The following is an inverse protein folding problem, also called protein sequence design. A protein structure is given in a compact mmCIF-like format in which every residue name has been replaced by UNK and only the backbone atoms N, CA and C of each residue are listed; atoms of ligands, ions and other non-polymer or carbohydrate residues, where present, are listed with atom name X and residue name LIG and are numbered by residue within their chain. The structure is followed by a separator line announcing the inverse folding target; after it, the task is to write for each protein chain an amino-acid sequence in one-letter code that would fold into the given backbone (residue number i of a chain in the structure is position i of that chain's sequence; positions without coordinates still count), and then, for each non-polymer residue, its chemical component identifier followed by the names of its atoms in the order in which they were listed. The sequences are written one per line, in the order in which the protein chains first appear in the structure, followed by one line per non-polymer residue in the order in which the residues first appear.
data_IF_192591907271
#
_entry.id   IF_192591907271
#
_cell.length_a   1.000
_cell.length_b   1.000
_cell.length_c   1.000
_cell.angle_alpha   90.00
_cell.angle_beta   90.00
_cell.angle_gamma   90.00
#
_symmetry.space_group_name_H-M   'P 1'
#
loop_
_entity.id
_entity.type
_entity.pdbx_description
1 polymer ?
#
# COMPACT_ATOMS: atom_id res chain seq x y z
N UNK A 1 -4.20 29.94 -23.48
CA UNK A 1 -4.88 28.78 -23.92
C UNK A 1 -4.54 28.61 -21.96
N UNK A 2 -5.97 28.02 -21.50
CA UNK A 2 -6.26 28.14 -20.59
C UNK A 2 -6.19 26.78 -20.32
N UNK A 3 -5.67 26.11 -19.17
CA UNK A 3 -5.53 24.21 -18.93
C UNK A 3 -6.96 24.41 -18.45
N UNK A 4 -7.59 23.60 -19.05
CA UNK A 4 -9.31 22.76 -18.53
C UNK A 4 -9.23 21.80 -17.40
N UNK A 5 -10.02 21.93 -16.44
CA UNK A 5 -10.22 21.12 -15.54
C UNK A 5 -9.78 19.72 -15.56
N UNK A 6 -10.10 19.20 -16.97
CA UNK A 6 -9.97 17.87 -16.88
C UNK A 6 -8.32 17.66 -17.17
N UNK A 7 -7.64 18.40 -17.66
CA UNK A 7 -6.00 18.26 -17.55
C UNK A 7 -5.43 18.05 -16.41
N UNK A 8 -6.07 19.15 -15.51
CA UNK A 8 -5.69 18.98 -13.42
C UNK A 8 -5.79 17.32 -12.88
N UNK A 9 -7.20 16.99 -13.55
CA UNK A 9 -7.65 15.51 -12.94
C UNK A 9 -7.03 14.40 -13.44
N UNK A 10 -6.15 14.75 -14.67
CA UNK A 10 -5.85 13.67 -15.55
C UNK A 10 -4.22 13.21 -15.11
N UNK A 11 -3.67 14.39 -14.42
CA UNK A 11 -2.32 14.66 -13.73
C UNK A 11 -1.87 14.06 -12.68
N UNK A 12 -2.91 14.58 -11.68
CA UNK A 12 -2.50 14.33 -9.91
C UNK A 12 -2.20 12.65 -9.99
N UNK A 13 -3.52 11.95 -10.45
CA UNK A 13 -3.89 10.76 -10.39
C UNK A 13 -2.73 9.51 -10.99
N UNK A 14 -2.24 10.48 -11.92
CA UNK A 14 -0.96 9.86 -12.57
C UNK A 14 -0.01 9.73 -12.23
N UNK A 15 0.88 11.06 -11.29
CA UNK A 15 1.88 10.60 -10.53
C UNK A 15 2.04 10.15 -9.62
N UNK A 16 0.79 9.86 -8.61
CA UNK A 16 0.53 9.13 -7.78
C UNK A 16 0.55 7.56 -8.29
N UNK A 17 -0.13 6.97 -8.51
CA UNK A 17 -0.09 5.47 -8.98
C UNK A 17 1.37 5.73 -9.79
N UNK A 18 2.27 6.13 -10.39
CA UNK A 18 3.52 5.81 -10.70
C UNK A 18 4.06 5.60 -9.35
N UNK A 19 3.69 6.13 -8.22
CA UNK A 19 5.05 6.40 -7.03
C UNK A 19 4.54 4.60 -6.50
N UNK A 20 3.45 4.91 -6.57
CA UNK A 20 3.02 3.45 -5.45
C UNK A 20 3.46 1.96 -6.09
N UNK A 21 3.33 2.07 -7.84
CA UNK A 21 3.87 1.07 -8.51
C UNK A 21 5.64 0.98 -8.53
N UNK A 22 6.38 2.24 -8.28
CA UNK A 22 7.54 2.38 -8.23
C UNK A 22 7.84 2.48 -6.60
N UNK A 23 7.01 1.90 -5.39
CA UNK A 23 7.27 1.31 -4.35
C UNK A 23 7.46 0.03 -4.53
N UNK A 24 6.48 -0.26 -5.07
CA UNK A 24 6.29 -1.58 -5.10
C UNK A 24 6.91 -2.62 -5.93
N UNK A 25 8.06 -2.25 -6.86
CA UNK A 25 8.95 -2.48 -7.47
C UNK A 25 10.65 -2.17 -6.55
N UNK A 26 10.43 -0.88 -6.15
CA UNK A 26 11.49 -0.60 -5.26
C UNK A 26 12.07 -1.91 -4.07
N UNK A 27 10.72 -2.42 -3.20
CA UNK A 27 10.32 -3.42 -2.23
C UNK A 27 11.16 -4.51 -3.29
N UNK A 28 10.65 -4.42 -4.18
CA UNK A 28 10.82 -6.21 -4.52
C UNK A 28 12.24 -6.41 -5.21
N UNK A 29 12.85 -5.14 -5.81
CA UNK A 29 14.70 -5.19 -5.71
C UNK A 29 15.33 -4.96 -4.17
N UNK A 30 14.34 -4.34 -3.17
CA UNK A 30 15.18 -4.22 -2.05
C UNK A 30 15.24 -5.63 -1.27
N UNK A 31 13.89 -6.46 -1.02
CA UNK A 31 14.21 -8.02 -1.03
C UNK A 31 15.06 -8.96 -1.79
N UNK A 32 14.94 -8.61 -2.87
CA UNK A 32 16.21 -9.37 -3.99
C UNK A 32 17.67 -8.91 -3.49
N UNK A 33 17.74 -7.73 -3.74
CA UNK A 33 19.39 -7.76 -2.74
C UNK A 33 19.37 -7.60 -1.49
N UNK A 34 18.70 -7.66 -0.32
CA UNK A 34 18.66 -8.47 0.95
C UNK A 34 19.03 -9.88 0.72
N UNK A 35 18.05 -10.76 0.28
CA UNK A 35 18.02 -11.78 0.12
C UNK A 35 19.63 -12.59 -0.56
N UNK A 36 20.26 -11.59 -1.68
CA UNK A 36 21.44 -11.85 -2.28
C UNK A 36 22.35 -11.71 -1.45
N UNK A 37 22.51 -10.81 -0.48
CA UNK A 37 23.44 -10.00 0.70
C UNK A 37 23.34 -11.40 1.45
N UNK A 38 22.55 -11.07 2.28
CA UNK A 38 22.27 -12.71 3.25
C UNK A 38 22.75 -14.42 2.78
N UNK A 39 22.92 -14.34 1.76
CA UNK A 39 22.96 -15.69 0.96
C UNK A 39 24.68 -15.38 0.43
N UNK A 40 25.14 -14.68 0.22
CA UNK A 40 26.33 -14.15 0.01
C UNK A 40 27.23 -14.24 1.26
N UNK A 41 26.71 -13.84 2.19
CA UNK A 41 27.16 -13.77 3.63
C UNK A 41 27.52 -15.14 4.35
N UNK A 42 26.69 -15.70 4.07
CA UNK A 42 26.95 -16.91 4.70
C UNK A 42 27.27 -18.00 4.17
N UNK A 43 27.40 -17.95 2.50
CA UNK A 43 28.15 -18.92 1.72
C UNK A 43 29.85 -18.38 1.80
N UNK A 44 30.20 -16.58 1.96
CA UNK A 44 31.28 -16.40 2.35
C UNK A 44 31.87 -17.13 3.73
N UNK A 45 30.86 -16.75 5.19
CA UNK A 45 31.43 -17.41 5.89
C UNK A 45 31.68 -18.81 6.10
N UNK A 46 30.99 -19.68 5.57
CA UNK A 46 31.25 -21.18 5.58
C UNK A 46 32.23 -21.53 4.27
N UNK A 47 32.39 -20.20 3.13
CA UNK A 47 33.59 -20.74 2.39
C UNK A 47 34.98 -20.71 3.49
N UNK A 48 34.68 -19.53 4.41
CA UNK A 48 36.28 -19.11 5.35
C UNK A 48 36.24 -20.43 6.09
N UNK A 49 35.07 -20.90 6.85
CA UNK A 49 35.26 -22.09 8.19
C UNK A 49 35.94 -22.81 7.40
N UNK A 50 35.19 -23.84 5.82
CA UNK A 50 36.07 -24.83 5.00
C UNK A 50 37.68 -24.46 4.83
N UNK A 51 38.05 -23.43 3.98
CA UNK A 51 39.41 -23.08 3.83
C UNK A 51 40.54 -23.18 4.90
N UNK A 52 39.67 -22.71 6.63
CA UNK A 52 40.29 -22.57 7.53
C UNK A 52 40.55 -24.33 8.72
N UNK A 53 39.39 -24.89 8.38
CA UNK A 53 39.21 -26.07 9.18
C UNK A 53 39.31 -27.52 8.63
N UNK A 54 39.50 -27.25 6.76
CA UNK A 54 38.88 -28.33 5.93
C UNK A 54 37.38 -29.32 6.24
N UNK A 55 37.18 -29.32 7.01
CA UNK A 55 35.63 -29.79 7.35
C UNK A 55 34.32 -28.60 7.51
N UNK A 56 32.75 -29.04 7.21
CA UNK A 56 31.76 -28.08 6.82
C UNK A 56 31.29 -28.88 8.01
N UNK A 57 31.01 -28.15 9.48
CA UNK A 57 30.18 -28.88 10.55
C UNK A 57 28.58 -28.31 10.00
N UNK A 58 27.97 -28.86 9.81
CA UNK A 58 26.76 -29.15 9.76
C UNK A 58 25.79 -28.29 10.78
N UNK A 59 25.72 -28.28 11.57
CA UNK A 59 25.11 -27.60 13.12
C UNK A 59 25.92 -25.89 12.77
N UNK A 60 27.25 -25.26 12.71
CA UNK A 60 27.48 -23.87 12.13
C UNK A 60 26.75 -23.71 10.84
N UNK A 61 26.58 -24.54 10.08
CA UNK A 61 25.71 -24.30 8.44
C UNK A 61 24.27 -24.20 9.22
N UNK A 62 23.73 -24.42 10.50
CA UNK A 62 22.63 -24.65 10.57
C UNK A 62 22.53 -23.19 11.81
N UNK A 63 23.29 -22.66 12.12
CA UNK A 63 23.43 -21.25 12.92
C UNK A 63 23.56 -20.36 11.84
N UNK A 64 24.06 -20.63 10.98
CA UNK A 64 23.76 -19.39 9.87
C UNK A 64 23.07 -18.95 9.31
N UNK A 65 22.04 -20.21 9.10
CA UNK A 65 20.79 -20.38 8.45
C UNK A 65 19.98 -19.84 9.14
N UNK A 66 20.02 -20.07 9.88
CA UNK A 66 19.05 -19.39 11.59
C UNK A 66 19.17 -17.92 11.36
N UNK A 67 20.40 -17.64 11.57
CA UNK A 67 20.74 -16.07 11.74
C UNK A 67 20.12 -15.23 10.47
N UNK A 68 20.22 -15.78 9.43
CA UNK A 68 19.99 -15.29 8.05
C UNK A 68 18.35 -15.11 8.14
N UNK A 69 17.68 -16.00 8.84
CA UNK A 69 16.39 -16.25 8.71
C UNK A 69 15.91 -15.02 9.33
N UNK A 70 15.87 -14.97 10.64
CA UNK A 70 16.27 -14.21 11.47
C UNK A 70 15.96 -12.51 11.13
N UNK A 71 17.47 -12.46 10.30
CA UNK A 71 17.67 -11.48 9.81
C UNK A 71 16.99 -10.55 8.94
N UNK A 72 16.52 -11.77 7.87
CA UNK A 72 15.61 -11.45 6.85
C UNK A 72 14.04 -10.99 7.30
N UNK A 73 13.61 -11.64 8.73
CA UNK A 73 12.13 -11.79 9.21
C UNK A 73 12.44 -10.09 9.65
N UNK A 74 13.24 -9.76 10.17
CA UNK A 74 13.50 -8.09 10.90
C UNK A 74 13.65 -7.32 9.75
N UNK A 75 14.07 -7.55 8.75
CA UNK A 75 13.99 -6.70 7.69
C UNK A 75 12.56 -6.74 6.93
N UNK A 76 11.84 -7.88 7.16
CA UNK A 76 10.96 -7.94 6.70
C UNK A 76 9.70 -7.10 7.42
N UNK A 77 9.79 -7.08 8.72
CA UNK A 77 8.71 -5.94 9.98
C UNK A 77 9.50 -4.80 9.65
N UNK A 78 10.72 -4.31 9.09
CA UNK A 78 11.13 -2.97 9.29
C UNK A 78 10.44 -2.34 7.82
N UNK A 79 10.71 -3.06 6.95
CA UNK A 79 9.99 -2.60 5.28
C UNK A 79 8.90 -2.57 5.04
N UNK A 80 7.86 -3.64 6.20
CA UNK A 80 6.59 -3.63 6.54
C UNK A 80 6.00 -2.17 6.80
N UNK A 81 6.39 -2.12 8.34
CA UNK A 81 6.50 -0.78 8.78
C UNK A 81 6.62 0.61 8.54
N UNK A 82 7.82 0.29 7.58
CA UNK A 82 7.85 1.68 6.74
C UNK A 82 6.36 1.66 5.51
N UNK A 83 6.24 0.87 4.73
CA UNK A 83 5.43 0.54 4.15
C UNK A 83 4.24 1.21 4.30
N UNK A 84 3.64 0.77 5.59
CA UNK A 84 2.21 1.40 5.94
C UNK A 84 2.21 2.88 6.82
N UNK A 85 3.49 3.22 7.01
CA UNK A 85 3.90 4.60 7.36
C UNK A 85 3.45 5.61 6.26
N UNK A 86 4.05 5.04 5.08
CA UNK A 86 3.73 5.68 3.80
C UNK A 86 2.64 5.89 3.40
N UNK A 87 1.93 4.28 3.19
CA UNK A 87 0.85 4.81 2.57
C UNK A 87 -0.47 5.79 3.40
N UNK A 88 -0.20 5.48 5.37
CA UNK A 88 -0.61 6.40 5.42
C UNK A 88 -0.72 8.02 5.50
N UNK A 89 0.63 8.69 5.06
CA UNK A 89 1.09 9.74 4.73
C UNK A 89 0.03 9.71 3.32
N UNK A 90 0.49 8.71 2.13
CA UNK A 90 -0.31 8.94 0.99
C UNK A 90 -1.96 9.04 1.04
N UNK A 91 -2.41 8.70 2.15
CA UNK A 91 -3.67 8.47 2.21
C UNK A 91 -4.55 9.93 2.58
N UNK A 92 -3.34 10.23 3.86
CA UNK A 92 -3.67 11.49 4.48
C UNK A 92 -3.41 12.98 3.03
N UNK A 93 -2.58 12.93 2.25
CA UNK A 93 -2.11 13.43 1.57
C UNK A 93 -3.03 13.73 0.24
N UNK A 94 -3.94 12.75 0.19
CA UNK A 94 -4.61 12.59 -0.80
C UNK A 94 -5.90 12.82 -0.22
N UNK A 95 -6.50 12.65 0.75
CA UNK A 95 -7.63 13.37 1.49
C UNK A 95 -7.77 14.70 1.43
N UNK A 96 -6.30 15.35 2.15
CA UNK A 96 -6.01 17.04 1.51
C UNK A 96 -6.25 17.34 0.40
N UNK A 97 -5.85 17.10 -0.68
CA UNK A 97 -5.93 17.47 -2.03
C UNK A 97 -7.48 17.14 -2.47
N UNK A 98 -8.63 16.71 -1.84
CA UNK A 98 -9.75 16.19 -1.79
C UNK A 98 -10.60 17.28 -1.24
N UNK A 99 -10.09 17.24 0.11
CA UNK A 99 -10.96 19.01 1.04
C UNK A 99 -10.54 19.78 0.67
N UNK A 100 -9.51 20.33 -0.59
CA UNK A 100 -9.46 21.89 -0.93
C UNK A 100 -10.16 22.35 -2.05
N UNK A 101 -10.59 21.36 -2.81
CA UNK A 101 -11.49 21.44 -4.03
C UNK A 101 -13.22 21.33 -3.95
N UNK A 102 -13.76 21.79 -2.88
CA UNK A 102 -14.95 21.06 -2.59
C UNK A 102 -16.06 21.34 -3.86
N UNK A 103 -16.67 20.39 -4.42
CA UNK A 103 -17.62 20.75 -5.09
C UNK A 103 -19.05 20.27 -4.55
N UNK A 104 -19.17 19.00 -4.48
CA UNK A 104 -20.64 18.29 -4.11
C UNK A 104 -19.65 16.89 -3.25
N UNK A 105 -20.15 16.79 -1.89
CA UNK A 105 -20.11 15.40 -1.26
C UNK A 105 -19.89 14.51 -2.16
N UNK A 106 -20.93 13.80 -3.18
CA UNK A 106 -20.85 12.83 -3.87
C UNK A 106 -19.49 12.56 -4.81
N UNK A 107 -19.08 14.12 -5.69
CA UNK A 107 -18.33 13.82 -6.10
C UNK A 107 -16.96 13.41 -5.52
N UNK A 108 -16.64 14.25 -4.20
CA UNK A 108 -15.72 14.63 -3.45
C UNK A 108 -15.43 12.90 -2.63
N UNK A 109 -16.18 12.12 -2.65
CA UNK A 109 -16.33 11.07 -2.07
C UNK A 109 -16.04 10.01 -3.41
N UNK A 110 -16.54 9.79 -4.20
CA UNK A 110 -16.00 9.40 -5.60
C UNK A 110 -14.88 9.28 -6.25
N UNK A 111 -14.17 10.95 -6.25
CA UNK A 111 -12.63 11.14 -6.83
C UNK A 111 -12.17 10.53 -5.20
N UNK A 112 -12.35 10.58 -4.18
CA UNK A 112 -11.30 9.69 -3.13
C UNK A 112 -11.48 8.62 -3.08
N UNK A 113 -12.74 7.65 -3.22
CA UNK A 113 -12.45 6.24 -3.76
C UNK A 113 -12.07 6.05 -4.80
N UNK A 114 -11.97 6.77 -5.92
CA UNK A 114 -10.98 6.29 -7.13
C UNK A 114 -9.78 6.25 -7.16
N UNK A 115 -9.37 7.32 -6.10
CA UNK A 115 -7.81 7.67 -6.01
C UNK A 115 -7.58 6.41 -5.09
N UNK A 116 -7.96 6.42 -3.82
CA UNK A 116 -7.40 5.12 -3.24
C UNK A 116 -7.20 4.15 -3.60
N UNK A 117 -8.40 3.32 -4.65
CA UNK A 117 -8.19 2.13 -5.26
C UNK A 117 -7.23 2.29 -6.64
N UNK A 118 -7.13 3.39 -7.17
CA UNK A 118 -6.06 3.97 -7.91
C UNK A 118 -5.06 3.33 -7.13
N UNK A 119 -4.51 3.65 -6.12
CA UNK A 119 -2.78 3.59 -5.97
C UNK A 119 -2.72 2.01 -4.74
N UNK A 120 -4.41 1.30 -5.17
CA UNK A 120 -4.26 0.20 -4.14
C UNK A 120 -4.13 -0.11 -2.93
N UNK A 121 -4.38 1.30 -2.58
CA UNK A 121 -4.90 1.27 -0.98
C UNK A 121 -6.47 0.21 -0.80
N UNK A 122 -7.16 0.29 -1.35
CA UNK A 122 -8.43 -0.18 -1.24
C UNK A 122 -8.61 -1.18 -2.37
N UNK A 123 -9.28 -2.30 -1.94
CA UNK A 123 -9.61 -2.97 -3.11
C UNK A 123 -11.32 -2.94 -3.18
N UNK A 124 -11.73 -2.49 -2.20
CA UNK A 124 -13.66 -2.35 -2.53
C UNK A 124 -13.28 -1.57 -1.04
N UNK A 125 -14.48 -0.46 -1.22
CA UNK A 125 -14.52 0.69 -0.29
C UNK A 125 -15.86 1.44 -0.58
N UNK A 126 -17.34 2.05 0.42
CA UNK A 126 -18.00 2.73 0.02
C UNK A 126 -17.96 3.71 0.88
N UNK A 127 -18.27 4.92 0.84
CA UNK A 127 -18.70 6.20 1.20
C UNK A 127 -20.29 6.13 1.54
N UNK A 128 -20.25 6.45 3.01
CA UNK A 128 -21.95 6.99 3.37
C UNK A 128 -21.80 7.91 3.91
N UNK A 129 -23.14 8.54 3.55
CA UNK A 129 -23.32 10.22 4.42
C UNK A 129 -24.16 10.14 5.32
N UNK A 130 -24.57 10.34 6.00
CA UNK A 130 -26.10 10.77 6.86
C UNK A 130 -27.00 11.99 6.56
N UNK A 131 -28.13 11.83 6.28
CA UNK A 131 -28.70 13.58 6.26
C UNK A 131 -28.39 14.22 7.51
N UNK A 132 -29.14 15.11 7.39
CA UNK A 132 -29.28 16.13 7.95
C UNK A 132 -30.03 15.47 9.44
N UNK A 133 -30.69 15.27 9.04
CA UNK A 133 -31.62 14.16 10.31
C UNK A 133 -30.83 12.68 10.93
N UNK A 134 -30.94 13.28 12.30
CA UNK A 134 -30.12 12.66 13.55
C UNK A 134 -30.49 11.18 13.54
N UNK A 135 -31.45 10.76 12.83
CA UNK A 135 -32.12 9.09 12.41
C UNK A 135 -32.14 9.01 11.19
N UNK A 136 -31.50 9.40 9.71
CA UNK A 136 -31.51 9.32 8.63
C UNK A 136 -31.25 8.22 8.68
N UNK A 137 -31.02 7.49 7.93
CA UNK A 137 -30.11 6.44 7.23
C UNK A 137 -29.50 6.99 6.25
N UNK A 138 -28.15 6.21 6.52
CA UNK A 138 -26.82 6.46 5.86
C UNK A 138 -27.12 6.35 4.60
N UNK A 139 -26.74 6.82 3.51
CA UNK A 139 -26.94 7.08 2.05
C UNK A 139 -25.57 6.33 0.99
N UNK A 140 -25.63 5.53 0.62
CA UNK A 140 -24.10 5.27 0.09
C UNK A 140 -23.82 6.10 -1.23
N UNK A 141 -22.68 7.15 -0.78
CA UNK A 141 -22.66 8.22 -2.10
C UNK A 141 -21.72 8.10 -3.23
N UNK A 142 -20.71 6.90 -2.42
CA UNK A 142 -19.76 6.79 -3.84
C UNK A 142 -19.15 5.24 -3.29
N UNK A 143 -18.68 3.81 -4.26
CA UNK A 143 -18.48 3.01 -3.44
C UNK A 143 -17.55 2.59 -5.06
N UNK A 144 -16.20 1.32 -4.80
CA UNK A 144 -15.32 1.05 -5.33
C UNK A 144 -14.77 -0.33 -4.91
N UNK A 145 -14.48 -0.97 -6.07
CA UNK A 145 -14.39 -2.59 -5.85
C UNK A 145 -15.64 -3.22 -5.85
N UNK A 146 -16.99 -3.03 -6.46
CA UNK A 146 -18.28 -3.28 -6.27
C UNK A 146 -18.60 -3.29 -8.02
N UNK A 147 -19.53 -4.57 -8.01
CA UNK A 147 -19.91 -4.27 -9.10
C UNK A 147 -20.76 -3.07 -9.46
N UNK A 148 -20.81 -2.50 -11.42
CA UNK A 148 -21.60 -1.38 -11.58
C UNK A 148 -22.87 -0.99 -11.13
N UNK A 149 -23.56 -2.16 -10.62
CA UNK A 149 -25.35 -1.99 -10.05
C UNK A 149 -25.19 -2.05 -8.92
N UNK A 150 -24.11 -2.36 -8.30
CA UNK A 150 -24.47 -2.66 -6.63
C UNK A 150 -24.87 -1.23 -6.02
N UNK A 151 -23.93 -0.16 -6.49
CA UNK A 151 -24.70 0.90 -6.01
C UNK A 151 -26.29 1.57 -5.75
N UNK A 152 -26.62 1.03 -6.87
CA UNK A 152 -28.02 1.84 -6.76
C UNK A 152 -28.59 0.49 -6.00
N UNK A 153 -28.31 -0.64 -5.61
CA UNK A 153 -29.08 -1.70 -4.80
C UNK A 153 -28.41 -1.46 -3.28
N UNK A 154 -27.34 -0.67 -3.22
CA UNK A 154 -26.81 -1.06 -1.87
C UNK A 154 -28.13 -1.19 -0.72
N UNK A 155 -27.81 -1.73 0.05
CA UNK A 155 -29.04 -1.27 1.54
C UNK A 155 -28.61 -0.34 2.18
N UNK A 156 -29.44 0.63 2.58
CA UNK A 156 -29.48 1.51 3.59
C UNK A 156 -28.58 1.03 4.65
N UNK A 157 -27.74 2.06 5.05
CA UNK A 157 -26.80 1.48 6.95
C UNK A 157 -27.70 2.25 7.49
N UNK A 158 -27.40 1.86 8.96
CA UNK A 158 -28.23 2.42 9.92
C UNK A 158 -26.64 2.25 10.96
N UNK A 159 -26.85 3.32 11.72
CA UNK A 159 -25.96 3.29 12.82
C UNK A 159 -26.96 3.06 14.12
N UNK A 160 -26.26 1.79 14.80
CA UNK A 160 -27.31 1.06 16.05
C UNK A 160 -25.80 1.87 17.18
#
# INVERSE_FOLDING_TARGET
MTPTLEWRRARAVSRSAGLVRGVRRGALRLWLAVTAGALTLVATHLALLFTLFGELDLRVAAIDGGVAVLGLAAVAWYIGTIIDERARHAVEAVLLEVLETPRNIRDTAAAALDALADEGIVLGAAVAVTGEDVDAPLEIVAATGYPDPWLRTAPPLRIG
#
